data_IF_980758756489
#
_entry.id   IF_980758756489
#
_cell.length_a   1.000
_cell.length_b   1.000
_cell.length_c   1.000
_cell.angle_alpha   90.00
_cell.angle_beta   90.00
_cell.angle_gamma   90.00
#
_symmetry.space_group_name_H-M   'P 1'
#
loop_
_entity.id
_entity.type
_entity.pdbx_description
1 polymer ?
#
# COMPACT_ATOMS: atom_id res chain seq x y z
N UNK A 1 -33.69 -39.09 -9.06
CA UNK A 1 -33.50 -38.94 -7.87
C UNK A 1 -33.67 -37.73 -6.50
N UNK A 2 -34.38 -37.60 -6.06
CA UNK A 2 -34.49 -36.43 -5.52
C UNK A 2 -33.54 -36.05 -4.35
N UNK A 3 -32.39 -34.87 -4.54
CA UNK A 3 -31.96 -34.35 -3.48
C UNK A 3 -31.85 -33.96 -2.16
N UNK A 4 -31.29 -34.78 -1.33
CA UNK A 4 -31.57 -34.64 0.34
C UNK A 4 -32.35 -33.09 1.06
N UNK A 5 -33.11 -32.74 1.33
CA UNK A 5 -33.24 -31.25 1.55
C UNK A 5 -31.97 -31.42 3.11
N UNK A 6 -31.86 -30.35 3.12
CA UNK A 6 -30.94 -30.02 4.45
C UNK A 6 -31.27 -28.55 4.68
N UNK A 7 -30.98 -28.18 6.26
CA UNK A 7 -31.22 -26.39 6.12
C UNK A 7 -30.02 -25.70 6.27
N UNK A 8 -30.24 -24.40 5.54
CA UNK A 8 -29.36 -23.82 4.38
C UNK A 8 -28.17 -23.30 5.68
N UNK A 9 -28.49 -22.55 7.04
CA UNK A 9 -28.00 -21.79 8.06
C UNK A 9 -26.98 -23.02 8.46
N UNK A 10 -27.22 -24.30 8.83
CA UNK A 10 -26.17 -25.09 9.52
C UNK A 10 -25.44 -25.68 8.48
N UNK A 11 -25.60 -25.83 7.31
CA UNK A 11 -25.20 -26.09 6.27
C UNK A 11 -23.98 -25.32 5.75
N UNK A 12 -23.99 -24.05 5.89
CA UNK A 12 -23.20 -23.01 5.31
C UNK A 12 -22.12 -23.07 6.29
N UNK A 13 -22.87 -22.72 7.83
CA UNK A 13 -21.68 -22.77 8.74
C UNK A 13 -20.91 -24.12 8.62
N UNK A 14 -21.47 -25.30 8.57
CA UNK A 14 -20.27 -26.27 8.60
C UNK A 14 -19.57 -26.13 7.35
N UNK A 15 -19.75 -26.05 6.39
CA UNK A 15 -18.93 -25.66 5.27
C UNK A 15 -18.07 -24.45 5.68
N UNK A 16 -18.58 -24.03 6.58
CA UNK A 16 -17.14 -22.46 5.92
C UNK A 16 -16.34 -23.13 7.09
N UNK A 17 -17.11 -23.46 8.12
CA UNK A 17 -15.77 -23.94 9.66
C UNK A 17 -15.18 -25.22 8.85
N UNK A 18 -15.03 -25.95 7.91
CA UNK A 18 -14.75 -27.20 7.15
C UNK A 18 -13.42 -26.79 6.34
N UNK A 19 -13.89 -25.46 5.59
CA UNK A 19 -13.21 -24.87 4.68
C UNK A 19 -11.93 -24.15 5.33
N UNK A 20 -12.03 -23.60 6.19
CA UNK A 20 -11.62 -22.31 7.57
C UNK A 20 -10.44 -23.23 8.16
N UNK A 21 -10.83 -24.84 8.66
CA UNK A 21 -10.49 -25.75 9.01
C UNK A 21 -8.94 -26.15 8.31
N UNK A 22 -9.22 -26.40 7.14
CA UNK A 22 -8.30 -26.68 6.05
C UNK A 22 -7.82 -26.00 5.56
N UNK A 23 -8.12 -24.76 5.09
CA UNK A 23 -7.16 -23.46 4.96
C UNK A 23 -6.07 -23.48 6.77
N UNK A 24 -6.37 -23.65 7.41
CA UNK A 24 -5.70 -23.87 8.44
C UNK A 24 -4.28 -24.90 8.46
N UNK A 25 -4.78 -26.23 7.93
CA UNK A 25 -4.01 -27.11 7.99
C UNK A 25 -3.11 -27.08 7.05
N UNK A 26 -3.83 -26.18 5.95
CA UNK A 26 -2.82 -26.44 4.84
C UNK A 26 -1.34 -25.08 5.31
N UNK A 27 -1.96 -24.38 6.35
CA UNK A 27 -1.19 -23.48 6.76
C UNK A 27 -0.01 -24.04 7.26
N UNK A 28 -0.12 -24.35 8.50
CA UNK A 28 0.53 -25.20 9.33
C UNK A 28 1.82 -26.05 8.85
N UNK A 29 1.16 -26.87 7.76
CA UNK A 29 2.40 -27.51 6.87
C UNK A 29 3.21 -26.65 6.02
N UNK A 30 2.72 -25.45 5.80
CA UNK A 30 3.55 -24.53 4.96
C UNK A 30 4.33 -23.46 5.71
N UNK A 31 3.89 -22.96 6.65
CA UNK A 31 4.31 -21.55 7.83
C UNK A 31 3.90 -21.91 9.20
N UNK A 32 4.86 -22.26 10.06
CA UNK A 32 4.96 -22.58 11.39
C UNK A 32 4.28 -21.01 12.17
N UNK A 33 3.32 -21.06 12.99
CA UNK A 33 2.76 -20.06 13.91
C UNK A 33 3.76 -19.18 14.49
N UNK A 34 4.85 -19.60 14.37
CA UNK A 34 5.74 -18.50 14.98
C UNK A 34 6.98 -18.12 13.52
N UNK A 35 6.19 -18.39 12.33
CA UNK A 35 7.37 -18.10 11.43
C UNK A 35 7.09 -16.52 11.10
N UNK A 36 7.84 -15.64 11.93
CA UNK A 36 8.00 -14.19 11.00
C UNK A 36 8.17 -14.37 9.76
N UNK A 37 7.86 -12.81 8.76
CA UNK A 37 8.15 -12.86 7.53
C UNK A 37 9.12 -12.64 7.86
N UNK A 38 10.19 -13.09 6.78
CA UNK A 38 11.66 -12.27 6.73
C UNK A 38 12.03 -11.59 5.28
N UNK A 39 13.00 -10.56 4.95
CA UNK A 39 13.52 -9.74 4.26
C UNK A 39 14.58 -10.63 3.27
N UNK A 40 14.48 -10.52 1.78
CA UNK A 40 15.55 -10.86 1.57
C UNK A 40 16.72 -10.37 1.46
N UNK A 41 17.82 -10.51 1.20
CA UNK A 41 19.18 -9.08 1.14
C UNK A 41 19.07 -8.89 -0.65
N UNK A 42 19.33 -7.50 -0.82
CA UNK A 42 19.30 -6.47 -2.05
C UNK A 42 21.23 -6.86 -2.52
N UNK A 43 21.44 -7.13 -3.83
CA UNK A 43 22.22 -6.48 -4.21
C UNK A 43 22.96 -5.33 -4.12
N UNK A 44 24.31 -5.29 -4.23
CA UNK A 44 25.08 -3.69 -4.38
C UNK A 44 24.19 -3.07 -5.71
N UNK A 45 23.67 -3.66 -6.63
CA UNK A 45 23.20 -2.44 -7.53
C UNK A 45 21.95 -2.33 -7.33
N UNK A 46 20.95 -2.97 -6.86
CA UNK A 46 19.46 -2.52 -6.13
C UNK A 46 20.06 -1.74 -5.08
N UNK A 47 20.88 -1.75 -4.11
CA UNK A 47 21.32 -0.98 -3.30
C UNK A 47 21.14 0.47 -3.63
N UNK A 48 22.31 0.68 -4.80
CA UNK A 48 22.93 1.94 -5.24
C UNK A 48 21.71 2.25 -5.70
N UNK A 49 20.62 1.70 -6.41
CA UNK A 49 19.25 2.01 -7.23
C UNK A 49 18.31 3.03 -5.89
N UNK A 50 17.93 1.87 -5.22
CA UNK A 50 17.27 2.76 -4.01
C UNK A 50 18.17 3.84 -3.41
N UNK A 51 19.55 3.95 -3.43
CA UNK A 51 20.15 5.18 -2.36
C UNK A 51 20.11 6.57 -3.80
N UNK A 52 19.83 6.23 -4.45
CA UNK A 52 20.38 7.00 -5.70
C UNK A 52 21.94 7.59 -6.04
N UNK A 53 22.66 6.59 -5.97
CA UNK A 53 24.27 6.31 -5.99
C UNK A 53 24.93 5.71 -7.06
N UNK A 54 25.84 5.77 -7.30
CA UNK A 54 26.66 4.64 -8.14
C UNK A 54 26.77 3.74 -7.22
N UNK A 55 26.99 2.10 -8.02
CA UNK A 55 27.41 0.90 -6.98
C UNK A 55 28.82 1.44 -6.80
N UNK A 56 29.88 1.90 -7.99
CA UNK A 56 31.04 2.02 -7.48
C UNK A 56 31.39 2.97 -6.18
N UNK A 57 29.86 4.12 -5.83
CA UNK A 57 30.36 4.63 -4.45
C UNK A 57 30.34 3.62 -3.59
N UNK A 58 29.14 2.86 -3.68
CA UNK A 58 29.13 1.85 -2.66
C UNK A 58 30.07 0.98 -2.22
N UNK A 59 30.77 0.31 -3.24
CA UNK A 59 32.26 0.16 -3.70
C UNK A 59 33.26 0.38 -3.12
N UNK A 60 33.65 1.97 -3.20
CA UNK A 60 34.09 2.68 -2.39
C UNK A 60 34.26 2.62 -0.98
N UNK A 61 33.52 3.11 -0.88
CA UNK A 61 32.98 3.12 0.86
C UNK A 61 33.10 1.77 1.34
N UNK A 62 32.78 0.35 0.94
CA UNK A 62 32.81 -0.92 1.31
C UNK A 62 34.26 -0.71 1.81
N UNK A 63 35.70 -0.56 0.61
CA UNK A 63 36.89 -0.76 0.72
C UNK A 63 37.67 0.53 1.69
N UNK A 64 37.09 1.25 1.62
CA UNK A 64 37.31 2.25 2.88
C UNK A 64 37.24 1.78 4.48
N UNK A 65 36.53 1.05 4.24
CA UNK A 65 35.49 0.65 5.84
C UNK A 65 34.56 1.75 6.17
N UNK A 66 33.58 2.15 5.47
CA UNK A 66 33.08 3.46 5.44
C UNK A 66 31.66 2.68 5.47
N UNK A 67 31.03 2.96 6.43
CA UNK A 67 29.54 2.38 6.60
C UNK A 67 29.36 1.11 6.88
N UNK A 68 28.31 0.17 6.89
CA UNK A 68 27.82 -0.96 7.19
C UNK A 68 28.78 -2.37 6.45
N UNK A 69 29.34 -3.22 6.92
CA UNK A 69 29.93 -4.09 6.14
C UNK A 69 28.85 -4.86 5.62
N UNK A 70 29.15 -5.36 3.97
CA UNK A 70 28.14 -5.77 3.69
C UNK A 70 28.51 -7.76 3.94
N UNK A 71 26.97 -8.51 3.81
CA UNK A 71 27.29 -10.36 3.71
C UNK A 71 28.37 -9.99 2.37
N UNK A 72 29.21 -10.93 2.36
CA UNK A 72 29.62 -11.39 0.74
C UNK A 72 29.03 -12.87 0.62
N UNK A 73 28.50 -13.14 -0.30
CA UNK A 73 27.79 -14.31 -1.32
C UNK A 73 28.38 -14.66 -2.04
N UNK A 74 28.32 -15.83 -2.63
CA UNK A 74 28.98 -16.86 -3.58
C UNK A 74 28.95 -16.09 -4.83
N UNK A 75 30.84 -15.82 -5.04
CA UNK A 75 31.02 -15.93 -6.34
C UNK A 75 31.83 -13.78 -6.06
N UNK A 76 32.15 -14.09 -4.43
CA UNK A 76 32.14 -12.40 -4.44
C UNK A 76 31.48 -11.38 -4.15
N UNK A 77 30.16 -11.48 -4.70
CA UNK A 77 29.07 -10.41 -4.60
C UNK A 77 28.95 -9.72 -3.21
N UNK A 78 28.95 -8.52 -3.26
CA UNK A 78 28.36 -8.31 -1.52
C UNK A 78 26.87 -7.78 -2.16
N UNK A 79 26.26 -8.33 -0.86
CA UNK A 79 24.71 -8.41 -0.54
C UNK A 79 24.65 -7.62 1.04
N UNK A 80 23.57 -6.84 0.71
CA UNK A 80 23.17 -5.55 2.07
C UNK A 80 21.59 -6.03 2.63
N UNK A 81 21.45 -6.09 4.31
CA UNK A 81 19.89 -5.96 4.38
C UNK A 81 19.21 -4.84 4.32
N UNK A 82 17.89 -4.73 4.29
CA UNK A 82 17.17 -3.62 4.38
C UNK A 82 17.81 -2.42 5.44
N UNK A 83 18.21 -3.35 6.76
CA UNK A 83 18.59 -2.31 7.77
C UNK A 83 19.99 -1.58 7.04
N UNK A 84 20.88 -2.17 6.89
CA UNK A 84 22.19 -1.74 6.01
C UNK A 84 21.99 -0.90 5.71
N UNK A 85 20.82 -0.82 4.36
CA UNK A 85 20.41 0.27 3.19
C UNK A 85 20.32 1.43 3.93
N UNK A 86 19.39 1.58 5.20
CA UNK A 86 19.36 2.71 5.92
C UNK A 86 20.59 2.98 6.41
N UNK A 87 21.40 2.35 7.31
CA UNK A 87 22.48 2.73 8.05
C UNK A 87 23.49 3.28 6.79
N UNK A 88 23.31 2.70 5.92
CA UNK A 88 24.31 3.40 4.29
C UNK A 88 23.32 4.55 3.93
N UNK A 89 22.42 4.77 4.25
CA UNK A 89 21.49 6.05 3.75
C UNK A 89 22.06 7.19 4.88
N UNK A 90 21.90 6.53 5.75
CA UNK A 90 22.07 7.96 7.01
C UNK A 90 23.59 8.61 7.23
N UNK A 91 24.52 7.48 7.17
CA UNK A 91 26.08 7.43 6.63
C UNK A 91 26.48 8.80 5.45
N UNK A 92 25.58 8.13 4.09
CA UNK A 92 25.62 9.19 3.26
C UNK A 92 25.22 10.66 3.40
N UNK A 93 24.32 10.71 4.13
CA UNK A 93 23.35 11.99 4.62
C UNK A 93 24.45 13.05 5.43
N UNK A 94 24.96 12.27 6.50
CA UNK A 94 25.56 12.79 7.69
C UNK A 94 27.49 13.56 6.72
N UNK A 95 28.07 12.08 5.75
CA UNK A 95 29.30 12.68 5.05
C UNK A 95 29.45 12.81 3.80
N UNK A 96 27.93 12.52 3.15
CA UNK A 96 27.92 13.47 1.59
C UNK A 96 28.16 14.93 1.36
N UNK A 97 28.30 15.21 0.01
CA UNK A 97 28.32 16.72 -0.35
C UNK A 97 27.10 17.11 -0.22
N UNK A 98 27.15 18.20 0.86
CA UNK A 98 25.98 19.14 1.02
C UNK A 98 25.10 19.96 0.10
N UNK A 99 25.05 19.70 -1.36
CA UNK A 99 25.16 20.76 -1.81
C UNK A 99 24.12 20.22 -2.75
N UNK A 100 23.75 18.54 -2.61
CA UNK A 100 22.76 18.53 -3.88
C UNK A 100 21.95 16.73 -3.42
N UNK A 101 22.07 16.39 -2.65
CA UNK A 101 21.53 15.02 -2.40
C UNK A 101 20.91 15.04 -0.86
N UNK A 102 19.77 15.00 -0.27
CA UNK A 102 19.46 14.41 1.01
C UNK A 102 19.47 12.97 0.96
N UNK A 103 19.52 12.41 1.49
CA UNK A 103 19.69 10.76 1.16
C UNK A 103 18.44 10.21 2.05
N UNK A 104 18.33 11.12 3.49
CA UNK A 104 17.36 10.35 4.25
C UNK A 104 16.02 11.35 3.39
N UNK A 105 14.73 10.69 3.11
CA UNK A 105 13.93 11.82 2.49
C UNK A 105 13.22 11.74 3.28
N UNK A 106 13.19 12.34 4.62
CA UNK A 106 12.25 12.43 5.74
C UNK A 106 11.45 13.91 5.72
N UNK A 107 10.20 14.15 6.52
CA UNK A 107 10.15 15.10 6.30
C UNK A 107 10.39 16.15 7.17
N UNK A 108 10.96 17.38 6.47
CA UNK A 108 11.16 18.39 7.27
C UNK A 108 10.33 19.69 7.86
N UNK A 109 10.44 20.20 8.62
CA UNK A 109 9.54 21.28 9.66
C UNK A 109 8.62 21.91 8.34
N UNK A 110 7.76 22.07 8.68
CA UNK A 110 6.21 22.73 7.94
C UNK A 110 6.03 21.75 6.49
N UNK A 111 6.39 20.55 6.17
CA UNK A 111 6.13 19.31 5.56
C UNK A 111 5.25 18.77 6.00
N UNK A 112 3.95 18.95 5.63
CA UNK A 112 2.77 17.77 5.68
C UNK A 112 3.03 16.31 5.43
N UNK A 113 1.84 15.43 6.49
CA UNK A 113 1.94 14.27 5.93
C UNK A 113 1.24 13.57 5.04
N UNK A 114 1.92 12.96 4.17
CA UNK A 114 1.29 12.77 3.11
C UNK A 114 0.10 11.39 3.29
N UNK A 115 -0.99 11.80 3.03
CA UNK A 115 -1.97 10.28 3.39
C UNK A 115 -1.89 10.07 1.85
N UNK A 116 -1.82 8.77 1.44
CA UNK A 116 -2.25 8.48 0.25
C UNK A 116 -3.85 7.54 -0.10
N UNK A 117 -4.33 7.70 -0.24
CA UNK A 117 -5.66 6.92 -0.63
C UNK A 117 -5.70 6.13 -1.96
N UNK A 118 -5.80 5.14 -1.78
CA UNK A 118 -5.66 3.99 -3.58
C UNK A 118 -6.83 3.33 -3.72
N UNK A 119 -7.41 4.04 -4.43
CA UNK A 119 -9.28 3.46 -4.65
C UNK A 119 -9.40 2.98 -6.04
N UNK A 120 -10.43 2.57 -6.06
CA UNK A 120 -11.51 1.94 -7.26
C UNK A 120 -12.84 1.66 -6.94
N UNK A 121 -13.49 1.25 -7.74
CA UNK A 121 -14.63 0.84 -7.56
C UNK A 121 -14.80 -0.79 -8.25
N UNK A 122 -14.06 -1.24 -8.90
CA UNK A 122 -13.65 -2.73 -9.15
C UNK A 122 -13.21 -3.20 -8.45
N UNK A 123 -13.19 -4.76 -7.84
CA UNK A 123 -12.44 -5.64 -7.41
C UNK A 123 -11.77 -6.15 -8.66
N UNK A 124 -10.19 -6.14 -8.00
CA UNK A 124 -9.06 -7.04 -9.07
C UNK A 124 -8.35 -6.19 -9.57
N UNK A 125 -9.06 -4.95 -9.75
CA UNK A 125 -7.99 -3.53 -10.43
C UNK A 125 -6.90 -2.96 -9.87
N UNK A 126 -6.01 -3.70 -8.49
CA UNK A 126 -4.84 -4.06 -8.65
C UNK A 126 -4.25 -2.57 -7.25
N UNK A 127 -5.34 -2.38 -6.58
CA UNK A 127 -5.41 -1.43 -5.31
C UNK A 127 -4.66 -2.18 -4.47
N UNK A 128 -4.47 -2.94 -4.13
CA UNK A 128 -3.89 -3.99 -2.78
C UNK A 128 -2.40 -4.15 -3.33
N UNK A 129 -2.12 -4.45 -4.71
CA UNK A 129 -1.18 -4.88 -5.64
C UNK A 129 -0.16 -3.11 -5.67
N UNK A 130 -0.72 -2.15 -5.75
CA UNK A 130 -0.14 -1.14 -5.97
C UNK A 130 -0.13 -0.41 -4.47
N UNK A 131 -0.61 -0.66 -3.31
CA UNK A 131 -0.25 -0.06 -2.35
C UNK A 131 0.41 -0.90 -1.72
N UNK A 132 0.68 -1.95 -1.45
CA UNK A 132 1.78 -3.09 -0.96
C UNK A 132 2.85 -2.51 -1.68
N UNK A 133 2.93 -2.51 -2.69
CA UNK A 133 4.63 -2.25 -3.93
C UNK A 133 4.62 -0.73 -3.47
N UNK A 134 4.23 0.42 -3.29
CA UNK A 134 3.98 1.50 -3.30
C UNK A 134 4.64 2.04 -1.44
N UNK A 135 4.24 1.03 -0.72
CA UNK A 135 4.83 0.74 0.63
C UNK A 135 5.82 0.35 0.78
N UNK A 136 5.89 -0.67 0.38
CA UNK A 136 8.05 -1.32 0.59
C UNK A 136 8.62 -0.77 -0.63
N UNK A 137 8.69 0.14 -1.70
CA UNK A 137 9.07 0.89 -2.34
C UNK A 137 9.73 2.44 -1.42
N UNK A 138 8.49 2.87 -0.77
CA UNK A 138 9.18 3.93 -0.32
C UNK A 138 10.09 3.62 1.14
N UNK A 139 9.59 2.94 1.76
CA UNK A 139 10.32 2.27 2.95
C UNK A 139 11.87 1.79 2.30
N UNK A 140 12.19 1.02 0.75
CA UNK A 140 13.22 0.99 0.32
C UNK A 140 14.19 2.14 0.45
N UNK A 141 13.43 3.23 -0.64
CA UNK A 141 13.62 4.34 -0.45
C UNK A 141 13.85 5.28 0.56
N UNK A 142 13.81 4.95 1.96
CA UNK A 142 13.87 5.47 2.91
C UNK A 142 12.79 6.42 3.70
N UNK A 143 12.16 6.23 3.43
CA UNK A 143 10.66 7.31 4.04
C UNK A 143 9.99 5.93 4.94
N UNK A 144 10.34 7.13 6.30
CA UNK A 144 9.13 6.49 7.37
C UNK A 144 7.66 6.02 6.61
N UNK A 145 6.98 5.18 6.32
CA UNK A 145 5.85 5.06 5.71
C UNK A 145 4.69 3.72 6.74
N UNK A 146 3.45 4.16 7.07
CA UNK A 146 2.20 3.92 7.77
C UNK A 146 1.11 3.33 6.04
N UNK A 147 1.28 1.94 6.35
CA UNK A 147 0.36 1.36 5.64
C UNK A 147 -1.03 1.03 6.32
N UNK A 148 -2.26 1.14 5.68
CA UNK A 148 -3.14 0.89 6.65
C UNK A 148 -3.85 0.15 5.55
N UNK A 149 -4.53 -0.78 5.93
CA UNK A 149 -5.39 -1.88 5.22
C UNK A 149 -6.85 -1.49 5.54
N UNK A 150 -7.97 -0.91 4.87
CA UNK A 150 -9.39 -0.72 5.71
C UNK A 150 -10.40 -2.03 4.40
N UNK A 151 -9.46 -2.86 3.85
CA UNK A 151 -10.78 -3.29 2.87
C UNK A 151 -10.62 -4.96 4.12
N UNK A 152 -12.01 -5.04 4.76
CA UNK A 152 -12.23 -6.55 5.43
C UNK A 152 -11.12 -7.75 5.03
N UNK A 153 -11.45 -7.68 3.91
CA UNK A 153 -10.84 -8.86 3.13
C UNK A 153 -9.37 -9.29 3.57
N UNK A 154 -8.79 -7.77 3.83
CA UNK A 154 -7.46 -7.77 4.66
C UNK A 154 -6.68 -8.18 3.89
N UNK A 155 -6.43 -8.10 2.33
CA UNK A 155 -5.69 -8.58 1.52
C UNK A 155 -3.81 -7.71 1.44
N UNK A 156 -4.19 -6.74 1.69
CA UNK A 156 -2.45 -5.92 1.83
C UNK A 156 -2.48 -6.51 3.37
N UNK A 157 -2.68 -7.21 4.85
CA UNK A 157 -2.22 -7.77 5.35
C UNK A 157 -1.75 -8.79 5.30
N UNK A 158 -2.62 -9.37 4.50
CA UNK A 158 -1.98 -11.08 4.14
C UNK A 158 -0.88 -10.80 3.11
N UNK A 159 -0.64 -10.07 2.77
CA UNK A 159 0.73 -9.84 1.76
C UNK A 159 1.88 -9.17 2.78
N UNK A 160 1.71 -8.64 4.00
CA UNK A 160 2.66 -8.18 4.80
C UNK A 160 2.78 -9.50 6.00
N UNK A 161 2.18 -10.27 5.46
CA UNK A 161 2.50 -11.61 6.44
C UNK A 161 1.39 -11.67 8.06
N UNK A 162 0.47 -10.74 7.85
CA UNK A 162 -0.79 -10.99 9.19
C UNK A 162 -2.01 -11.42 8.70
N UNK A 163 -2.78 -12.41 9.53
CA UNK A 163 -3.10 -13.15 8.77
C UNK A 163 -4.82 -13.10 10.02
N UNK A 164 -5.78 -12.03 9.66
CA UNK A 164 -6.79 -11.83 10.50
C UNK A 164 -8.10 -12.32 11.26
N UNK A 165 -8.06 -14.00 10.62
CA UNK A 165 -8.44 -15.08 10.61
C UNK A 165 -8.22 -15.30 12.00
N UNK A 166 -6.82 -15.48 12.32
CA UNK A 166 -6.23 -16.23 13.55
C UNK A 166 -5.28 -15.24 13.87
N UNK A 167 -4.73 -14.12 13.77
CA UNK A 167 -4.16 -13.43 14.81
C UNK A 167 -4.88 -12.15 15.79
N UNK A 168 -6.06 -12.22 14.95
CA UNK A 168 -7.51 -10.94 16.19
C UNK A 168 -6.16 -10.09 16.41
N UNK A 169 -5.43 -9.18 15.21
CA UNK A 169 -4.82 -8.22 15.43
C UNK A 169 -6.00 -7.09 15.72
N UNK A 170 -5.70 -6.32 16.12
CA UNK A 170 -6.56 -4.49 16.09
C UNK A 170 -6.86 -4.22 14.85
N UNK A 171 -7.55 -4.15 14.67
CA UNK A 171 -7.67 -3.02 13.30
C UNK A 171 -8.02 -1.61 13.76
N UNK A 172 -8.03 -0.90 12.13
CA UNK A 172 -8.12 0.45 12.50
C UNK A 172 -9.45 0.74 13.12
N UNK A 173 -10.63 0.35 12.60
CA UNK A 173 -11.85 0.31 13.74
C UNK A 173 -11.64 0.34 15.58
N UNK A 174 -10.45 -0.34 15.81
CA UNK A 174 -10.22 -0.20 17.24
C UNK A 174 -9.70 1.12 17.84
N UNK A 175 -9.51 1.96 16.96
CA UNK A 175 -8.96 3.67 16.84
C UNK A 175 -10.22 4.79 16.65
N UNK A 176 -10.96 4.08 15.16
CA UNK A 176 -11.71 5.03 15.02
C UNK A 176 -13.39 4.44 15.41
N UNK A 177 -13.59 3.89 16.31
CA UNK A 177 -14.70 3.39 17.02
C UNK A 177 -15.53 4.49 17.61
N UNK A 178 -16.99 4.17 18.47
CA UNK A 178 -17.47 5.70 18.91
C UNK A 178 -18.11 5.23 20.43
N UNK A 179 -17.27 4.33 20.69
CA UNK A 179 -17.47 3.86 22.31
C UNK A 179 -16.07 3.53 23.25
N UNK A 180 -16.25 3.68 24.36
CA UNK A 180 -15.01 3.38 25.15
C UNK A 180 -13.88 2.67 24.97
N UNK A 181 -14.05 1.64 24.10
CA UNK A 181 -13.20 0.62 23.78
C UNK A 181 -12.73 0.80 22.54
N UNK A 182 -12.83 2.60 22.80
CA UNK A 182 -11.52 3.08 21.57
C UNK A 182 -10.15 2.75 22.03
N UNK A 183 -8.77 2.34 21.26
CA UNK A 183 -8.30 2.65 21.30
C UNK A 183 -6.66 3.62 20.86
N UNK A 184 -5.80 3.78 21.57
CA UNK A 184 -4.93 4.88 20.66
C UNK A 184 -4.31 4.04 19.48
N UNK A 185 -4.40 4.83 18.16
CA UNK A 185 -3.57 4.56 17.24
C UNK A 185 -2.77 3.90 17.00
N UNK A 186 -1.90 3.97 17.99
CA UNK A 186 -0.01 3.53 17.97
C UNK A 186 -0.31 2.40 18.68
N UNK A 187 -1.18 1.91 19.00
CA UNK A 187 -1.48 0.07 19.58
C UNK A 187 -2.02 -0.51 18.83
N UNK A 188 -2.83 -0.20 17.60
CA UNK A 188 -3.16 -0.75 16.23
C UNK A 188 -2.23 -0.94 15.34
N UNK A 189 -0.96 -0.76 15.18
CA UNK A 189 0.00 -0.41 14.57
C UNK A 189 1.44 -1.53 14.66
N UNK A 190 1.07 -2.13 13.72
CA UNK A 190 2.17 -3.56 13.78
C UNK A 190 3.63 -3.21 12.79
N UNK A 191 4.38 -3.57 13.32
CA UNK A 191 6.12 -3.51 12.13
C UNK A 191 5.61 -4.72 11.27
N UNK A 192 6.18 -4.39 10.05
CA UNK A 192 6.61 -4.91 9.07
C UNK A 192 8.00 -6.12 9.01
N UNK A 193 7.85 -6.90 7.98
CA UNK A 193 9.38 -7.64 7.73
C UNK A 193 10.31 -6.55 6.85
N UNK A 194 9.85 -5.16 6.35
CA UNK A 194 10.06 -3.78 5.68
C UNK A 194 11.16 -3.05 6.76
N UNK A 195 11.86 -2.70 7.63
CA UNK A 195 12.37 -1.56 8.09
C UNK A 195 11.46 -0.50 7.42
N UNK A 196 11.16 0.43 8.34
CA UNK A 196 10.70 1.95 8.15
C UNK A 196 8.92 1.44 7.25
N UNK A 197 8.63 0.09 6.75
CA UNK A 197 7.12 0.32 6.86
C UNK A 197 6.20 -0.55 8.51
N UNK A 198 5.83 0.21 9.01
CA UNK A 198 4.52 -0.34 9.89
C UNK A 198 3.20 -0.06 8.78
N UNK A 199 2.45 -1.24 9.53
CA UNK A 199 0.79 -1.60 9.22
C UNK A 199 -0.10 -1.36 10.44
N UNK A 200 -1.19 -0.77 9.94
CA UNK A 200 -2.39 -1.23 10.48
C UNK A 200 -3.32 -2.09 9.40
N UNK A 201 -3.39 -3.89 10.44
CA UNK A 201 -4.30 -4.74 9.47
C UNK A 201 -5.29 -4.49 9.67
N UNK A 202 -6.38 -4.88 8.47
CA UNK A 202 -7.07 -5.05 8.39
C UNK A 202 -7.90 -6.64 9.00
N UNK A 203 -9.24 -6.34 9.47
CA UNK A 203 -10.03 -7.68 10.15
C UNK A 203 -11.52 -7.27 10.03
N UNK A 204 -12.38 -8.62 9.72
CA UNK A 204 -13.66 -8.50 9.35
C UNK A 204 -14.79 -7.29 10.62
N UNK A 205 -13.77 -6.91 11.54
CA UNK A 205 -14.72 -6.05 12.90
C UNK A 205 -14.58 -4.49 12.04
N UNK A 206 -13.78 -4.67 10.74
CA UNK A 206 -14.10 -3.00 9.93
C UNK A 206 -15.56 -2.96 9.45
N UNK A 207 -16.02 -3.71 9.22
CA UNK A 207 -17.34 -3.87 8.45
C UNK A 207 -18.27 -3.30 10.21
N UNK A 208 -18.05 -3.74 11.23
CA UNK A 208 -18.89 -3.02 12.35
C UNK A 208 -18.99 -1.03 11.66
N UNK A 209 -18.25 -0.50 11.75
CA UNK A 209 -18.00 1.02 11.24
C UNK A 209 -19.16 1.56 10.40
N UNK A 210 -19.24 0.90 9.28
CA UNK A 210 -20.05 1.08 8.10
C UNK A 210 -21.32 0.55 8.79
N UNK A 211 -22.28 -0.34 10.17
CA UNK A 211 -23.38 -0.27 10.31
C UNK A 211 -22.84 0.80 12.22
N UNK A 212 -22.14 0.89 12.91
CA UNK A 212 -22.17 2.13 13.71
C UNK A 212 -22.13 3.37 13.25
N UNK A 213 -21.83 3.66 12.16
CA UNK A 213 -21.73 4.82 11.73
C UNK A 213 -23.06 5.78 12.05
N UNK A 214 -23.74 5.08 11.14
CA UNK A 214 -25.32 6.04 10.91
C UNK A 214 -25.66 5.96 12.39
N UNK A 215 -25.76 4.84 13.03
CA UNK A 215 -25.75 4.64 14.36
C UNK A 215 -25.92 5.96 15.33
N UNK A 216 -24.60 6.45 15.60
CA UNK A 216 -23.65 7.61 15.57
C UNK A 216 -24.18 9.15 15.19
N UNK A 217 -24.80 8.83 13.57
CA UNK A 217 -24.70 10.36 13.23
C UNK A 217 -26.07 10.65 13.88
N UNK A 218 -27.05 9.98 14.44
CA UNK A 218 -28.05 9.91 14.85
C UNK A 218 -28.29 10.28 16.07
N UNK A 219 -27.26 9.69 17.17
CA UNK A 219 -27.01 10.09 18.23
C UNK A 219 -26.38 11.28 18.88
N UNK A 220 -25.20 11.75 18.10
CA UNK A 220 -24.35 12.40 18.54
C UNK A 220 -23.89 13.28 17.70
N UNK A 221 -23.26 14.53 17.50
CA UNK A 221 -22.77 15.65 17.20
C UNK A 221 -21.19 14.74 16.56
N UNK A 222 -20.57 14.07 17.70
CA UNK A 222 -19.01 13.12 17.07
C UNK A 222 -19.24 12.27 15.83
N UNK A 223 -20.70 11.80 15.84
CA UNK A 223 -20.71 10.44 15.01
C UNK A 223 -21.19 11.98 13.64
N UNK A 224 -21.56 13.01 13.44
CA UNK A 224 -21.75 13.38 12.79
C UNK A 224 -20.36 13.82 11.98
N UNK A 225 -19.63 14.05 12.75
CA UNK A 225 -18.15 14.41 12.32
C UNK A 225 -17.04 12.66 12.16
N UNK A 226 -17.86 11.67 11.44
CA UNK A 226 -17.59 10.37 11.25
C UNK A 226 -15.66 10.84 10.56
N UNK A 227 -15.97 11.43 9.51
CA UNK A 227 -14.98 11.87 8.05
C UNK A 227 -13.99 12.39 9.01
N UNK A 228 -13.57 12.62 9.79
CA UNK A 228 -12.58 13.72 10.76
C UNK A 228 -11.84 12.27 11.20
N UNK A 229 -12.60 11.50 11.93
CA UNK A 229 -12.04 10.29 12.89
C UNK A 229 -10.48 9.89 12.09
N UNK A 230 -10.04 9.36 11.32
CA UNK A 230 -8.82 9.11 10.91
C UNK A 230 -8.08 10.07 10.71
N UNK A 231 -8.17 11.27 10.26
CA UNK A 231 -7.40 12.02 10.30
C UNK A 231 -7.11 12.49 11.50
N UNK A 232 -8.19 12.65 13.19
CA UNK A 232 -7.81 13.02 14.12
C UNK A 232 -6.74 11.98 14.51
N UNK A 233 -7.12 10.25 14.57
CA UNK A 233 -6.35 9.82 14.81
C UNK A 233 -5.08 9.74 13.96
N UNK A 234 -4.72 9.56 12.96
CA UNK A 234 -3.89 10.27 12.26
C UNK A 234 -2.54 11.13 13.00
N UNK A 235 -3.10 12.19 13.96
CA UNK A 235 -2.48 13.23 14.13
C UNK A 235 -1.48 13.14 15.32
N UNK A 236 -2.02 11.64 16.09
CA UNK A 236 -1.42 11.46 17.19
C UNK A 236 0.06 10.78 16.51
N UNK A 237 0.19 10.56 15.27
CA UNK A 237 1.56 9.48 14.86
C UNK A 237 1.73 10.73 14.00
N UNK A 238 1.45 11.14 13.79
CA UNK A 238 2.15 12.43 12.62
C UNK A 238 3.88 12.68 12.32
N UNK A 239 4.09 12.88 13.44
CA UNK A 239 5.62 13.11 13.74
C UNK A 239 6.47 11.71 13.36
N UNK A 240 5.54 10.40 13.69
CA UNK A 240 6.61 9.35 13.09
C UNK A 240 6.52 8.55 11.91
N UNK A 241 5.38 9.38 11.07
CA UNK A 241 5.80 8.68 9.82
C UNK A 241 5.64 10.24 8.50
N UNK A 242 6.68 9.86 7.56
CA UNK A 242 6.29 11.12 6.47
C UNK A 242 5.28 10.54 5.58
N UNK A 243 4.75 9.61 5.21
CA UNK A 243 3.71 9.13 4.67
C UNK A 243 2.63 7.52 4.61
N UNK A 244 1.84 8.05 4.34
CA UNK A 244 0.79 7.02 5.04
C UNK A 244 -0.08 6.81 3.52
N UNK A 245 -0.23 5.14 3.36
CA UNK A 245 -0.64 4.59 2.36
C UNK A 245 -2.30 3.90 2.83
N UNK A 246 -3.13 4.32 2.19
CA UNK A 246 -4.04 3.46 2.75
C UNK A 246 -4.81 2.56 1.69
N UNK A 247 -4.98 0.97 1.41
CA UNK A 247 -5.76 0.30 0.80
C UNK A 247 -7.42 0.41 1.11
N UNK A 248 -8.16 1.55 0.31
CA UNK A 248 -9.30 1.32 0.38
C UNK A 248 -10.08 0.03 -0.21
N UNK A 249 -11.63 -0.62 0.18
CA UNK A 249 -12.29 -1.21 0.04
C UNK A 249 -12.93 -0.92 -1.07
N UNK A 250 -13.42 -1.56 -2.25
CA UNK A 250 -14.34 -1.34 -3.61
C UNK A 250 -15.45 -0.65 -3.46
N UNK A 251 -15.79 -1.12 -2.20
CA UNK A 251 -17.15 -0.10 -1.47
C UNK A 251 -17.38 1.64 -1.50
N UNK A 252 -17.83 2.54 -1.81
CA UNK A 252 -18.06 3.39 -1.15
C UNK A 252 -19.04 3.99 0.07
N UNK A 253 -18.25 2.98 1.13
CA UNK A 253 -19.30 3.30 2.64
C UNK A 253 -18.53 4.35 3.40
N UNK A 254 -18.93 4.62 4.37
CA UNK A 254 -18.25 5.44 5.66
C UNK A 254 -16.68 4.98 5.43
N UNK A 255 -16.51 4.02 5.91
CA UNK A 255 -14.52 3.83 5.84
C UNK A 255 -13.98 4.46 4.58
N UNK A 256 -14.66 4.39 3.16
CA UNK A 256 -13.62 5.40 1.94
C UNK A 256 -14.15 6.27 2.43
N UNK A 257 -15.25 7.05 2.52
CA UNK A 257 -15.23 8.56 3.49
C UNK A 257 -14.11 8.82 4.32
N UNK A 258 -13.78 8.20 5.43
CA UNK A 258 -13.45 8.62 6.77
C UNK A 258 -11.99 8.56 6.02
N UNK A 259 -11.70 8.01 4.75
CA UNK A 259 -10.17 7.96 4.39
C UNK A 259 -10.24 9.01 3.74
N UNK A 260 -10.92 8.97 2.39
CA UNK A 260 -10.58 10.06 1.64
C UNK A 260 -11.08 11.62 2.21
N UNK A 261 -11.48 11.58 3.60
CA UNK A 261 -11.25 13.22 4.02
C UNK A 261 -10.24 13.50 4.61
N UNK A 262 -9.85 12.16 4.80
CA UNK A 262 -8.32 12.02 5.51
C UNK A 262 -7.38 12.31 4.63
N UNK A 263 -7.57 11.87 3.11
CA UNK A 263 -6.41 11.59 2.23
C UNK A 263 -5.82 12.97 2.14
N UNK A 264 -5.30 13.59 1.77
CA UNK A 264 -3.92 14.71 0.84
C UNK A 264 -4.06 14.43 -0.77
N UNK A 265 -4.10 13.60 -0.58
CA UNK A 265 -3.53 12.81 -2.42
C UNK A 265 -4.66 11.32 -2.79
N UNK A 266 -5.10 11.70 -4.08
CA UNK A 266 -5.71 10.27 -4.25
C UNK A 266 -5.05 9.53 -5.24
N UNK A 267 -5.11 8.30 -5.38
CA UNK A 267 -4.37 7.20 -6.48
C UNK A 267 -6.14 6.34 -7.13
N UNK A 268 -6.19 6.65 -8.23
CA UNK A 268 -7.37 5.86 -8.68
C UNK A 268 -6.63 4.71 -9.72
N UNK A 269 -6.25 3.69 -9.40
CA UNK A 269 -6.25 2.29 -10.24
C UNK A 269 -7.60 2.27 -11.37
N UNK A 270 -6.67 1.97 -12.64
CA UNK A 270 -7.54 1.66 -13.44
C UNK A 270 -7.33 0.82 -14.63
N UNK A 271 -8.37 0.25 -14.92
CA UNK A 271 -7.67 -1.29 -15.84
C UNK A 271 -8.22 -1.07 -17.03
N UNK A 272 -7.71 -0.89 -18.28
CA UNK A 272 -7.77 0.00 -19.72
C UNK A 272 -8.60 -0.61 -20.54
N UNK A 273 -10.17 -0.68 -19.74
CA UNK A 273 -11.14 -1.20 -20.32
C UNK A 273 -12.49 -0.46 -20.56
N UNK A 274 -13.32 -0.97 -21.17
CA UNK A 274 -14.29 0.35 -21.44
C UNK A 274 -15.62 0.81 -20.27
N UNK A 275 -15.62 -1.14 -20.07
CA UNK A 275 -16.34 -0.70 -18.44
C UNK A 275 -15.35 -0.71 -17.25
N UNK A 276 -14.44 -0.40 -17.19
CA UNK A 276 -14.01 0.30 -16.22
C UNK A 276 -13.59 1.36 -16.44
N UNK A 277 -13.67 2.08 -17.51
CA UNK A 277 -13.86 3.54 -17.76
C UNK A 277 -15.20 3.92 -17.36
N UNK A 278 -16.14 3.47 -17.84
CA UNK A 278 -17.86 3.47 -17.86
C UNK A 278 -17.95 3.65 -16.02
N UNK A 279 -17.61 3.03 -15.43
CA UNK A 279 -17.57 2.59 -13.74
C UNK A 279 -16.60 3.56 -13.28
N UNK A 280 -15.88 3.99 -13.22
CA UNK A 280 -14.75 5.52 -12.92
C UNK A 280 -15.67 6.86 -13.23
N UNK A 281 -16.44 7.02 -14.78
CA UNK A 281 -16.91 8.08 -14.42
C UNK A 281 -18.21 8.54 -13.53
N UNK A 282 -18.63 7.13 -13.29
CA UNK A 282 -20.09 6.94 -12.25
C UNK A 282 -18.93 7.15 -10.83
N UNK A 283 -18.31 6.59 -10.33
CA UNK A 283 -17.07 6.75 -9.31
C UNK A 283 -17.17 8.50 -9.15
N UNK A 284 -16.41 9.04 -9.64
CA UNK A 284 -15.72 10.41 -9.86
C UNK A 284 -17.61 11.05 -9.75
N UNK A 285 -18.03 10.94 -10.42
CA UNK A 285 -19.36 11.83 -10.38
C UNK A 285 -19.86 11.48 -8.32
N UNK A 286 -19.90 10.39 -8.35
CA UNK A 286 -20.57 9.97 -7.02
C UNK A 286 -19.19 10.37 -6.02
N UNK A 287 -18.03 10.53 -5.81
CA UNK A 287 -17.43 11.21 -5.67
C UNK A 287 -16.93 12.51 -5.00
N UNK A 288 -17.51 12.97 -6.40
CA UNK A 288 -17.75 14.60 -6.63
C UNK A 288 -18.70 15.44 -5.56
N UNK A 289 -20.05 14.27 -5.73
CA UNK A 289 -21.08 14.57 -4.74
C UNK A 289 -20.86 14.57 -3.89
N UNK A 290 -20.38 13.12 -3.12
CA UNK A 290 -19.78 13.30 -1.29
C UNK A 290 -19.04 14.15 -1.20
N UNK A 291 -17.78 14.60 -1.65
CA UNK A 291 -17.37 15.33 -1.19
C UNK A 291 -17.72 17.04 -0.82
N UNK A 292 -18.60 17.12 -1.85
CA UNK A 292 -19.40 18.51 -1.61
C UNK A 292 -20.46 18.58 -0.97
N UNK A 293 -20.97 17.61 -0.72
CA UNK A 293 -22.32 17.51 1.04
C UNK A 293 -21.20 17.32 1.93
N UNK A 294 -20.33 16.40 2.44
CA UNK A 294 -19.19 16.66 3.39
C UNK A 294 -18.48 17.86 3.69
N UNK A 295 -18.13 18.62 2.39
CA UNK A 295 -17.79 20.30 2.41
C UNK A 295 -19.24 21.10 3.31
N UNK A 296 -20.52 21.00 2.85
CA UNK A 296 -21.54 21.40 3.79
C UNK A 296 -21.40 21.34 5.16
N UNK A 297 -21.08 20.22 5.63
CA UNK A 297 -20.71 19.98 7.52
C UNK A 297 -19.36 20.25 7.37
N UNK A 298 -19.05 21.05 7.33
CA UNK A 298 -17.54 21.99 7.75
C UNK A 298 -15.72 21.30 7.52
N UNK A 299 -15.91 20.22 6.29
CA UNK A 299 -14.71 19.63 6.17
C UNK A 299 -14.21 19.79 4.87
N UNK A 300 -13.38 20.72 4.52
CA UNK A 300 -12.55 21.30 3.60
C UNK A 300 -11.86 20.11 2.91
N UNK A 301 -11.62 19.31 1.66
CA UNK A 301 -11.04 18.14 1.18
C UNK A 301 -10.63 18.65 0.48
N UNK A 302 -9.65 19.32 0.63
CA UNK A 302 -8.49 19.81 -0.55
C UNK A 302 -7.35 18.81 -0.49
N UNK A 303 -6.75 18.38 -1.63
CA UNK A 303 -5.97 17.19 -2.59
C UNK A 303 -5.14 17.93 -3.05
N UNK A 304 -3.95 17.25 -2.68
CA UNK A 304 -2.16 18.10 -3.65
C UNK A 304 -2.22 17.61 -5.13
N UNK A 305 -2.67 16.39 -4.94
CA UNK A 305 -2.95 15.74 -6.70
C UNK A 305 -4.31 14.42 -6.49
N UNK A 306 -4.28 14.17 -7.79
CA UNK A 306 -4.98 13.32 -8.02
C UNK A 306 -4.33 12.63 -9.38
N UNK A 307 -4.45 11.22 -8.93
CA UNK A 307 -3.69 10.57 -10.53
C UNK A 307 -4.54 9.09 -10.82
N UNK A 308 -4.52 8.76 -11.84
CA UNK A 308 -5.11 7.70 -12.31
C UNK A 308 -3.76 6.78 -12.72
N UNK A 309 -4.10 5.56 -12.23
CA UNK A 309 -2.95 4.50 -12.63
C UNK A 309 -3.33 3.32 -13.42
N UNK A 310 -2.60 3.73 -14.18
CA UNK A 310 -3.30 2.36 -15.53
C UNK A 310 -2.91 0.80 -15.11
N UNK A 311 -3.39 0.11 -15.05
CA UNK A 311 -2.94 -1.38 -14.24
C UNK A 311 -2.94 -2.58 -15.05
N UNK A 312 -2.34 -3.73 -14.77
CA UNK A 312 -2.40 -4.88 -15.52
C UNK A 312 -2.30 -4.72 -17.38
N UNK A 313 -1.35 -3.29 -17.60
CA UNK A 313 -1.41 -3.10 -19.44
C UNK A 313 -0.55 -4.18 -20.04
N UNK A 314 -1.30 -4.42 -21.06
CA UNK A 314 -0.67 -5.26 -22.01
C UNK A 314 -0.44 -4.63 -23.16
N UNK A 315 0.76 -3.88 -24.06
CA UNK A 315 1.33 -3.05 -24.34
C UNK A 315 0.72 -3.97 -26.09
N UNK A 316 0.67 -5.28 -25.76
CA UNK A 316 0.67 -5.89 -27.61
C UNK A 316 -0.70 -6.48 -27.56
N UNK A 317 -1.94 -5.80 -26.47
CA UNK A 317 -3.14 -5.77 -26.29
C UNK A 317 -3.95 -4.44 -27.26
N UNK A 318 -3.97 -4.34 -28.53
CA UNK A 318 -4.82 -3.31 -29.43
C UNK A 318 -6.20 -2.54 -28.72
N UNK A 319 -7.15 -3.37 -27.94
CA UNK A 319 -8.07 -3.06 -27.15
C UNK A 319 -7.48 -1.75 -26.08
N UNK A 320 -6.45 -2.31 -25.50
CA UNK A 320 -5.89 -2.02 -24.34
C UNK A 320 -5.46 -0.46 -24.82
N UNK A 321 -4.12 -0.46 -26.11
CA UNK A 321 -3.62 0.31 -26.20
C UNK A 321 -4.19 2.07 -26.80
N UNK A 322 -5.63 1.09 -27.37
CA UNK A 322 -6.67 2.14 -27.71
C UNK A 322 -7.22 2.95 -26.41
N UNK A 323 -7.56 2.26 -25.17
CA UNK A 323 -8.28 2.99 -24.46
C UNK A 323 -7.31 3.94 -23.74
N UNK A 324 -6.15 3.35 -23.84
CA UNK A 324 -5.43 4.20 -23.44
C UNK A 324 -4.94 5.48 -23.60
N UNK A 325 -4.88 5.22 -25.11
CA UNK A 325 -4.69 6.62 -26.09
C UNK A 325 -5.98 7.57 -25.40
N UNK A 326 -6.98 6.55 -25.56
CA UNK A 326 -8.49 7.57 -25.52
C UNK A 326 -8.50 8.19 -24.22
N UNK A 327 -7.83 7.72 -22.94
CA UNK A 327 -8.07 8.05 -21.74
C UNK A 327 -6.94 9.27 -21.70
N UNK A 328 -6.26 9.27 -22.20
CA UNK A 328 -4.87 10.25 -22.04
C UNK A 328 -5.22 11.56 -22.75
N UNK A 329 -6.25 10.99 -24.07
CA UNK A 329 -6.75 12.47 -24.32
C UNK A 329 -7.88 13.46 -24.03
N UNK A 330 -8.51 12.55 -22.87
CA UNK A 330 -9.91 13.01 -21.90
C UNK A 330 -8.63 13.58 -20.30
N UNK A 331 -7.80 12.77 -19.77
CA UNK A 331 -7.43 13.29 -18.52
C UNK A 331 -5.58 13.25 -18.86
N UNK A 332 -5.09 13.60 -19.25
CA UNK A 332 -3.59 14.07 -19.57
C UNK A 332 -2.60 14.15 -18.38
N UNK A 333 -3.39 15.43 -18.02
CA UNK A 333 -2.76 15.90 -16.46
C UNK A 333 -2.94 14.73 -15.43
N UNK A 334 -3.99 14.42 -15.00
CA UNK A 334 -4.16 13.21 -14.20
C UNK A 334 -3.70 11.78 -14.39
N UNK A 335 -3.28 11.55 -15.67
CA UNK A 335 -2.88 9.99 -16.19
C UNK A 335 -0.87 10.01 -15.04
N UNK A 336 -0.85 8.72 -14.94
CA UNK A 336 0.47 8.55 -14.51
C UNK A 336 1.22 7.92 -15.82
N UNK A 337 2.48 8.88 -16.10
CA UNK A 337 3.24 8.66 -17.38
C UNK A 337 2.83 6.77 -17.55
N UNK A 338 3.76 6.34 -16.71
CA UNK A 338 4.39 4.75 -16.54
C UNK A 338 2.93 4.07 -16.73
N UNK A 339 2.54 3.28 -16.84
CA UNK A 339 1.39 2.03 -16.59
C UNK A 339 2.06 1.08 -15.76
N UNK A 340 1.32 0.62 -14.74
CA UNK A 340 1.77 -1.19 -14.30
C UNK A 340 1.41 -2.16 -15.31
N UNK A 341 2.46 -3.26 -16.19
CA UNK A 341 2.28 -3.86 -16.55
C UNK A 341 1.37 -5.31 -16.25
N UNK A 342 0.96 -5.64 -16.66
CA UNK A 342 0.44 -7.23 -16.33
C UNK A 342 1.48 -8.33 -16.23
N UNK A 343 2.03 -8.71 -14.91
CA UNK A 343 2.93 -9.39 -15.18
C UNK A 343 2.67 -11.13 -14.84
N UNK A 344 2.88 -12.32 -15.06
CA UNK A 344 3.16 -13.58 -14.41
C UNK A 344 4.03 -13.13 -12.83
N UNK A 345 4.91 -12.58 -12.59
CA UNK A 345 5.54 -12.48 -11.94
C UNK A 345 4.98 -11.99 -11.04
N UNK A 346 4.66 -11.14 -10.90
CA UNK A 346 3.52 -10.27 -10.00
C UNK A 346 2.22 -10.92 -9.52
N UNK A 347 1.81 -11.64 -9.99
CA UNK A 347 0.70 -12.73 -9.90
C UNK A 347 1.17 -14.27 -9.13
N UNK A 348 2.52 -14.56 -9.72
CA UNK A 348 3.60 -15.65 -8.63
C UNK A 348 3.64 -15.26 -7.46
N UNK A 349 4.44 -13.82 -7.39
CA UNK A 349 4.47 -13.15 -6.01
C UNK A 349 3.23 -13.53 -4.72
N UNK A 350 2.35 -13.16 -5.76
CA UNK A 350 0.95 -12.83 -4.82
C UNK A 350 0.32 -14.12 -4.33
N UNK A 351 0.68 -15.16 -5.06
CA UNK A 351 -0.07 -16.64 -4.77
C UNK A 351 0.90 -17.24 -3.48
N UNK A 352 2.06 -16.66 -3.04
CA UNK A 352 2.78 -17.39 -1.93
C UNK A 352 2.53 -15.64 -0.97
N UNK A 353 2.09 -15.11 -1.25
CA UNK A 353 1.56 -13.74 -0.20
C UNK A 353 3.16 -13.51 -0.21
N UNK A 354 3.72 -12.47 -1.15
CA UNK A 354 5.09 -12.11 -1.59
C UNK A 354 4.76 -10.83 -2.49
N UNK A 355 5.33 -10.05 -2.98
CA UNK A 355 5.69 -8.89 -3.63
C UNK A 355 6.77 -8.98 -4.47
N UNK A 356 7.07 -8.54 -5.52
CA UNK A 356 8.33 -8.61 -6.27
C UNK A 356 9.85 -7.87 -5.70
N UNK A 357 9.40 -7.13 -4.70
CA UNK A 357 10.11 -6.66 -3.70
C UNK A 357 10.83 -7.87 -2.83
N UNK A 358 9.90 -8.87 -2.59
CA UNK A 358 10.63 -9.81 -1.21
C UNK A 358 10.95 -11.17 -1.62
N UNK A 359 10.43 -11.58 -3.20
CA UNK A 359 10.86 -12.78 -3.75
C UNK A 359 12.55 -12.35 -4.35
N UNK A 360 13.01 -13.58 -4.65
CA UNK A 360 14.48 -13.72 -4.96
C UNK A 360 14.12 -13.63 -6.46
N UNK A 361 14.65 -12.94 -7.61
CA UNK A 361 14.96 -12.69 -8.89
C UNK A 361 15.03 -13.90 -9.40
N UNK A 362 15.98 -15.51 -8.55
CA UNK A 362 16.01 -16.32 -9.55
C UNK A 362 14.85 -17.87 -9.77
N UNK A 363 13.79 -17.35 -8.73
CA UNK A 363 12.46 -17.98 -8.54
C UNK A 363 11.87 -17.75 -10.00
N UNK A 364 12.09 -16.54 -10.83
CA UNK A 364 11.08 -16.51 -12.29
C UNK A 364 12.12 -16.46 -13.39
N UNK A 365 11.25 -16.18 -14.43
CA UNK A 365 12.03 -16.25 -15.97
C UNK A 365 12.27 -14.98 -15.62
N UNK A 366 13.80 -14.58 -16.28
CA UNK A 366 14.69 -13.36 -15.68
C UNK A 366 14.11 -11.73 -16.76
N UNK A 367 13.73 -12.11 -17.63
CA UNK A 367 13.30 -11.47 -18.46
C UNK A 367 11.73 -10.82 -18.31
N UNK A 368 11.06 -11.69 -17.72
CA UNK A 368 9.67 -11.29 -17.22
C UNK A 368 9.87 -10.46 -15.77
N UNK A 369 10.92 -10.77 -14.76
CA UNK A 369 11.05 -10.21 -13.53
C UNK A 369 11.34 -9.07 -13.85
N UNK A 370 12.19 -8.65 -14.87
CA UNK A 370 13.44 -7.79 -15.06
C UNK A 370 12.39 -6.84 -15.36
N UNK A 371 11.53 -6.79 -16.33
CA UNK A 371 10.52 -6.11 -16.96
C UNK A 371 9.50 -6.34 -15.67
N UNK A 372 8.78 -6.67 -14.94
CA UNK A 372 8.28 -6.14 -13.83
C UNK A 372 8.70 -5.18 -13.10
N UNK A 373 9.52 -5.87 -12.57
CA UNK A 373 10.94 -5.12 -11.34
C UNK A 373 10.63 -3.67 -11.83
N UNK A 374 11.11 -3.58 -13.07
CA UNK A 374 12.03 -1.95 -13.82
C UNK A 374 10.25 -1.43 -14.02
N UNK A 375 8.94 -2.04 -14.47
CA UNK A 375 7.59 -1.07 -14.87
C UNK A 375 7.27 -1.03 -13.32
N UNK A 376 7.38 -1.61 -11.93
CA UNK A 376 7.19 -0.96 -10.88
C UNK A 376 8.07 -0.04 -10.42
N UNK A 377 9.02 -0.17 -10.43
CA UNK A 377 10.47 1.05 -9.86
C UNK A 377 9.58 2.38 -11.09
N UNK A 378 8.89 2.05 -11.93
CA UNK A 378 9.02 4.05 -13.04
C UNK A 378 7.83 4.19 -11.88
N UNK A 379 6.84 3.35 -11.62
CA UNK A 379 5.49 3.69 -11.38
C UNK A 379 5.53 4.33 -10.07
N UNK A 380 6.03 3.57 -9.15
CA UNK A 380 6.69 3.99 -7.65
C UNK A 380 7.32 5.41 -7.57
N UNK A 381 8.69 5.53 -8.57
CA UNK A 381 9.19 6.80 -8.50
C UNK A 381 8.31 7.89 -8.73
N UNK A 382 7.87 7.70 -9.78
CA UNK A 382 6.74 8.87 -10.63
C UNK A 382 5.91 9.17 -8.92
N UNK A 383 5.30 8.19 -8.54
CA UNK A 383 4.50 8.45 -7.72
C UNK A 383 5.11 9.38 -6.21
N UNK A 384 6.49 8.99 -5.63
CA UNK A 384 6.92 9.36 -5.05
C UNK A 384 7.74 10.80 -5.55
N UNK A 385 7.97 11.47 -6.79
CA UNK A 385 7.88 12.19 -7.26
C UNK A 385 6.71 13.44 -7.07
N UNK A 386 5.62 13.21 -7.04
CA UNK A 386 4.64 13.52 -6.81
C UNK A 386 4.55 13.46 -5.31
N UNK A 387 4.66 12.89 -4.08
CA UNK A 387 4.84 13.17 -2.87
C UNK A 387 6.20 14.87 -2.54
N UNK A 388 6.68 13.98 -3.46
CA UNK A 388 8.11 15.59 -3.19
C UNK A 388 7.57 16.56 -3.84
N UNK A 389 7.13 17.09 -4.64
CA UNK A 389 6.16 17.38 -5.53
C UNK A 389 5.25 18.73 -4.30
N UNK A 390 4.26 17.68 -3.76
CA UNK A 390 3.29 18.28 -2.82
C UNK A 390 3.87 18.64 -1.56
N UNK A 391 5.20 18.11 -1.13
CA UNK A 391 5.90 18.91 -0.15
C UNK A 391 6.61 20.70 -0.78
N UNK A 392 6.92 20.92 -1.95
CA UNK A 392 6.99 22.03 -2.50
C UNK A 392 8.89 21.66 -2.50
N UNK A 393 9.23 20.31 -2.84
CA UNK A 393 10.55 19.89 -3.61
C UNK A 393 10.43 19.58 -5.17
N UNK A 394 11.62 20.05 -5.48
CA UNK A 394 11.71 20.29 -6.76
C UNK A 394 12.14 18.67 -7.44
#
# INVERSE_FOLDING_TARGET
MLLPAFEFDDKILAQGAEISRKLDQLRLEKFPPNAKKTLRYFSMAEVAHYLGVSPNNLKRLHLEKKGPEPKIAAGGRRIYSAEQMIELRQYLDKNGRSDAKKYVPHRKPGEKLQVIAVVNFKGGSGKTTTAAHLGQHLALTGHRTLAIDLDPQASLSALHGFQPEIDRNPSLFDAIRYDDERKPIRNVIAATNFPYLDIIPANLELQEYEYATPLAMQGSAEGKRFFARLGNALADVDELYDIVIVDCPPQLGYLTLTALAAATSVLITVHPQMLDLMSMSQFLLMLGNITKTIKHVGAHVQMDWLRYLITRYEPTDIPQAQMLGFMQSMLAEEILKSPMLKSTAISDAGLTKQTLYEVERANFNRDTYDRAIECMDAVNFEIQGLIHQAWGRL
#
